data_IF_611692324859
#
_entry.id   IF_611692324859
#
_cell.length_a   1.000
_cell.length_b   1.000
_cell.length_c   1.000
_cell.angle_alpha   90.00
_cell.angle_beta   90.00
_cell.angle_gamma   90.00
#
_symmetry.space_group_name_H-M   'P 1'
#
loop_
_entity.id
_entity.type
_entity.pdbx_description
1 polymer ?
#
# COMPACT_ATOMS: atom_id res chain seq x y z
N UNK A 1 81.82 -19.49 -56.68
CA UNK A 1 81.56 -19.28 -57.86
C UNK A 1 79.78 -18.69 -57.88
N UNK A 2 79.66 -17.42 -58.36
CA UNK A 2 80.03 -16.42 -58.68
C UNK A 2 79.65 -14.63 -58.56
N UNK A 3 80.32 -13.87 -58.62
CA UNK A 3 79.65 -12.73 -58.86
C UNK A 3 78.68 -11.70 -58.94
N UNK A 4 78.20 -10.63 -58.27
CA UNK A 4 79.45 -9.48 -58.25
C UNK A 4 77.71 -8.73 -57.51
N UNK A 5 78.61 -7.63 -56.83
CA UNK A 5 77.87 -5.86 -57.09
C UNK A 5 77.55 -5.34 -58.14
N UNK A 6 76.57 -3.90 -57.87
CA UNK A 6 76.41 -3.15 -56.68
C UNK A 6 76.16 -1.89 -57.59
N UNK A 7 75.57 -0.85 -56.71
CA UNK A 7 75.40 0.78 -56.94
C UNK A 7 74.53 1.20 -57.79
N UNK A 8 73.63 2.51 -57.22
CA UNK A 8 74.18 3.75 -57.35
C UNK A 8 72.86 4.49 -56.38
N UNK A 9 73.72 5.12 -54.86
CA UNK A 9 73.20 6.74 -55.63
C UNK A 9 72.35 7.22 -54.80
N UNK A 10 71.88 8.34 -54.08
CA UNK A 10 71.18 9.21 -53.82
C UNK A 10 71.11 9.84 -51.71
N UNK A 11 72.16 9.88 -51.70
CA UNK A 11 71.92 11.76 -50.60
C UNK A 11 70.75 12.29 -50.01
N UNK A 12 71.10 11.17 -48.77
CA UNK A 12 70.92 12.48 -47.54
C UNK A 12 69.86 13.69 -47.26
N UNK A 13 69.20 13.55 -46.18
CA UNK A 13 68.86 14.71 -45.44
C UNK A 13 68.12 14.01 -43.93
N UNK A 14 68.32 14.45 -42.69
CA UNK A 14 67.38 14.31 -41.47
C UNK A 14 66.05 14.68 -41.18
N UNK A 15 65.13 14.03 -40.78
CA UNK A 15 64.01 14.28 -39.90
C UNK A 15 63.98 13.10 -38.94
N UNK A 16 64.37 14.03 -37.97
CA UNK A 16 63.31 12.67 -36.69
C UNK A 16 61.70 12.36 -36.71
N UNK A 17 61.46 11.45 -36.22
CA UNK A 17 60.23 11.83 -35.57
C UNK A 17 59.56 10.24 -35.93
N UNK A 18 59.40 9.07 -34.75
CA UNK A 18 58.77 9.19 -33.60
C UNK A 18 57.46 8.24 -33.86
N UNK A 19 57.51 7.13 -33.55
CA UNK A 19 56.23 6.12 -34.23
C UNK A 19 55.29 6.93 -32.89
N UNK A 20 54.60 7.33 -33.60
CA UNK A 20 52.94 7.57 -32.74
C UNK A 20 52.22 6.41 -33.01
N UNK A 21 51.95 5.71 -31.40
CA UNK A 21 50.92 4.91 -31.67
C UNK A 21 50.22 5.33 -31.46
N UNK A 22 48.99 5.09 -32.60
CA UNK A 22 47.21 6.16 -32.46
C UNK A 22 46.79 5.76 -31.44
N UNK A 23 46.44 6.43 -30.73
CA UNK A 23 45.46 6.04 -29.34
C UNK A 23 44.42 7.03 -29.36
N UNK A 24 43.42 6.11 -29.94
CA UNK A 24 41.61 6.71 -30.23
C UNK A 24 41.62 5.33 -28.55
N UNK A 25 41.57 6.07 -27.53
CA UNK A 25 41.29 5.10 -26.14
C UNK A 25 41.46 5.95 -25.06
N UNK A 26 41.72 7.27 -25.24
CA UNK A 26 41.65 7.68 -23.85
C UNK A 26 40.87 9.59 -23.45
N UNK A 27 39.82 9.16 -24.69
CA UNK A 27 38.84 10.24 -24.29
C UNK A 27 37.54 9.93 -24.12
N UNK A 28 37.39 9.04 -23.16
CA UNK A 28 36.07 8.59 -23.05
C UNK A 28 35.78 8.75 -21.14
N UNK A 29 36.65 9.62 -21.15
CA UNK A 29 36.46 9.71 -19.20
C UNK A 29 35.95 11.18 -19.03
N UNK A 30 35.07 11.56 -19.29
CA UNK A 30 34.47 13.29 -19.30
C UNK A 30 32.74 13.39 -19.02
N UNK A 31 32.33 12.09 -18.67
CA UNK A 31 30.96 12.46 -18.67
C UNK A 31 30.08 11.70 -17.56
N UNK A 32 30.56 11.35 -16.38
CA UNK A 32 30.71 11.28 -15.21
C UNK A 32 30.03 12.71 -14.38
N UNK A 33 28.77 12.95 -14.69
CA UNK A 33 27.63 14.22 -13.81
C UNK A 33 28.25 13.61 -12.12
N UNK A 34 28.41 15.04 -11.56
CA UNK A 34 28.27 14.95 -10.06
C UNK A 34 27.25 14.22 -9.25
N UNK A 35 26.60 13.11 -9.61
CA UNK A 35 25.59 12.31 -9.02
C UNK A 35 25.55 10.92 -8.85
N UNK A 36 26.69 10.26 -9.19
CA UNK A 36 26.42 8.72 -9.45
C UNK A 36 27.81 8.15 -8.39
N UNK A 37 28.78 8.62 -8.04
CA UNK A 37 29.86 8.47 -7.15
C UNK A 37 29.36 8.15 -5.46
N UNK A 38 28.23 8.85 -5.22
CA UNK A 38 27.70 8.23 -3.41
C UNK A 38 26.66 7.00 -4.01
N UNK A 39 25.88 6.61 -4.75
CA UNK A 39 25.17 5.86 -4.62
C UNK A 39 25.86 4.28 -4.96
N UNK A 40 26.80 4.42 -5.91
CA UNK A 40 27.45 2.75 -5.95
C UNK A 40 28.01 2.26 -4.88
N UNK A 41 28.86 2.88 -4.09
CA UNK A 41 29.54 2.91 -2.44
C UNK A 41 28.38 2.46 -1.97
N UNK A 42 27.18 3.45 -1.90
CA UNK A 42 26.23 2.74 -0.51
C UNK A 42 25.44 1.51 -0.78
N UNK A 43 25.12 1.10 -2.09
CA UNK A 43 24.44 -0.06 -2.99
C UNK A 43 25.63 -1.22 -2.54
N UNK A 44 27.28 -1.02 -2.83
CA UNK A 44 27.75 -1.93 -2.43
C UNK A 44 28.14 -2.32 -1.10
N UNK A 45 28.05 -1.28 0.14
CA UNK A 45 27.70 -1.63 1.64
C UNK A 45 26.41 -2.20 1.80
N UNK A 46 25.26 -1.88 1.08
CA UNK A 46 24.18 -2.46 1.57
C UNK A 46 24.42 -3.69 1.28
N UNK A 47 24.81 -3.89 -0.05
CA UNK A 47 24.62 -5.57 -0.35
C UNK A 47 25.79 -6.48 0.22
N UNK A 48 26.55 -5.99 0.68
CA UNK A 48 27.67 -6.72 1.44
C UNK A 48 27.60 -7.02 2.81
N UNK A 49 27.22 -5.84 3.25
CA UNK A 49 27.39 -5.65 4.89
C UNK A 49 26.40 -5.66 5.44
N UNK A 50 24.77 -5.70 4.38
CA UNK A 50 23.30 -5.42 5.59
C UNK A 50 23.35 -4.08 6.31
N UNK A 51 24.05 -2.98 6.68
CA UNK A 51 24.46 -2.01 7.28
C UNK A 51 24.59 -0.72 6.49
N UNK A 52 23.24 -0.14 6.13
CA UNK A 52 23.87 1.21 5.56
C UNK A 52 22.97 1.93 5.85
N UNK A 53 23.04 2.67 7.69
CA UNK A 53 21.86 3.59 7.98
C UNK A 53 22.28 4.92 7.18
N UNK A 54 21.38 5.81 7.24
CA UNK A 54 21.46 6.89 6.25
C UNK A 54 22.19 7.22 5.11
N UNK A 55 22.10 5.75 3.72
CA UNK A 55 22.52 5.47 3.09
C UNK A 55 21.92 6.32 1.83
N UNK A 56 22.21 6.73 0.80
CA UNK A 56 21.79 7.31 -0.33
C UNK A 56 21.23 6.49 -1.59
N UNK A 57 20.51 6.04 -1.40
CA UNK A 57 19.75 5.04 -2.40
C UNK A 57 18.59 5.41 -3.28
N UNK A 58 18.76 6.72 -3.48
CA UNK A 58 17.84 6.81 -4.38
C UNK A 58 17.86 6.39 -5.97
N UNK A 59 16.89 5.89 -6.92
CA UNK A 59 16.30 5.21 -7.92
C UNK A 59 17.40 3.85 -7.89
N UNK A 60 17.52 3.14 -6.85
CA UNK A 60 18.15 2.25 -6.69
C UNK A 60 17.25 1.09 -7.20
N UNK A 61 17.97 0.20 -8.21
CA UNK A 61 17.79 -1.22 -8.62
C UNK A 61 18.32 -2.23 -7.32
N UNK A 62 17.00 -2.64 -6.80
CA UNK A 62 17.25 -3.61 -5.40
C UNK A 62 16.14 -4.77 -5.92
N UNK A 63 15.65 -4.97 -6.84
CA UNK A 63 15.14 -6.21 -7.57
C UNK A 63 14.99 -7.65 -6.64
N UNK A 64 14.33 -8.46 -5.99
CA UNK A 64 15.02 -9.77 -5.80
C UNK A 64 16.11 -9.74 -4.54
N UNK A 65 16.35 -8.58 -3.75
CA UNK A 65 17.65 -8.62 -3.00
C UNK A 65 17.33 -8.89 -2.05
N UNK A 66 18.27 -10.04 -1.54
CA UNK A 66 18.07 -10.16 -0.02
C UNK A 66 18.94 -9.61 0.96
N UNK A 67 17.94 -8.61 1.78
CA UNK A 67 17.97 -7.66 2.81
C UNK A 67 17.43 -7.87 4.08
N UNK A 68 17.34 -8.90 4.27
CA UNK A 68 16.76 -9.78 5.57
C UNK A 68 17.93 -9.21 6.78
N UNK A 69 17.23 -8.07 7.64
CA UNK A 69 17.87 -8.30 8.86
C UNK A 69 19.03 -6.85 8.60
N UNK A 70 18.35 -6.09 7.70
CA UNK A 70 19.30 -4.82 7.17
C UNK A 70 18.99 -4.05 8.02
N UNK A 71 20.08 -2.57 8.37
CA UNK A 71 20.22 -1.72 8.77
C UNK A 71 19.54 -0.56 7.73
N UNK A 72 18.37 -0.32 7.65
CA UNK A 72 18.52 0.48 6.72
C UNK A 72 17.73 2.47 7.31
N UNK A 73 18.11 2.64 8.62
CA UNK A 73 17.68 3.42 9.32
C UNK A 73 18.12 4.39 8.53
N UNK A 74 17.06 5.70 8.43
CA UNK A 74 17.00 6.32 8.02
C UNK A 74 17.53 6.83 6.38
N UNK A 75 17.81 5.56 5.68
CA UNK A 75 18.23 5.67 4.45
C UNK A 75 17.74 6.49 3.85
N UNK A 76 17.80 6.61 2.45
CA UNK A 76 17.30 7.82 1.67
C UNK A 76 16.95 6.67 0.21
N UNK A 77 15.58 6.30 0.03
CA UNK A 77 15.17 5.03 -0.79
C UNK A 77 14.63 5.59 -1.82
N UNK A 78 14.01 6.84 -1.99
CA UNK A 78 12.94 7.42 -2.94
C UNK A 78 13.29 7.26 -4.55
N UNK A 79 12.31 6.21 -4.88
CA UNK A 79 12.04 6.40 -6.59
C UNK A 79 12.33 4.46 -6.22
N UNK A 80 13.35 3.98 -5.48
CA UNK A 80 14.32 2.91 -5.48
C UNK A 80 12.55 1.74 -6.24
N UNK A 81 13.73 0.53 -6.36
CA UNK A 81 12.90 -0.41 -7.18
C UNK A 81 13.34 -1.69 -5.82
N UNK A 82 12.51 -2.08 -4.94
CA UNK A 82 12.81 -3.28 -3.81
C UNK A 82 11.95 -4.07 -4.47
N UNK A 83 10.98 -3.96 -5.41
CA UNK A 83 9.99 -4.79 -6.02
C UNK A 83 10.81 -6.71 -5.46
N UNK A 84 9.77 -7.51 -5.13
CA UNK A 84 9.63 -8.67 -4.43
C UNK A 84 11.06 -8.98 -3.61
N UNK A 85 11.95 -7.72 -3.47
CA UNK A 85 13.07 -7.97 -2.11
C UNK A 85 12.65 -8.42 -1.19
N UNK A 86 13.45 -9.43 -0.04
CA UNK A 86 13.47 -9.15 1.00
C UNK A 86 14.26 -8.44 2.62
N UNK A 87 13.22 -8.28 3.18
CA UNK A 87 13.44 -7.37 3.67
C UNK A 87 13.04 -7.72 5.03
N UNK A 88 12.73 -9.12 5.68
CA UNK A 88 11.98 -9.65 6.69
C UNK A 88 12.76 -9.26 7.83
N UNK A 89 12.72 -8.64 9.06
CA UNK A 89 13.69 -8.12 10.43
C UNK A 89 14.08 -6.61 10.03
N UNK A 90 14.11 -6.29 8.55
CA UNK A 90 15.00 -4.63 8.36
C UNK A 90 14.15 -3.66 8.78
N UNK A 91 15.24 -3.00 9.14
CA UNK A 91 15.41 -1.83 10.30
C UNK A 91 14.91 -0.64 9.38
N UNK A 92 13.66 -0.22 8.99
CA UNK A 92 13.70 0.87 7.60
C UNK A 92 13.35 2.04 8.61
N UNK A 93 13.75 2.50 10.14
CA UNK A 93 13.03 3.13 11.04
C UNK A 93 13.54 4.59 10.08
N UNK A 94 12.65 5.64 10.24
CA UNK A 94 12.99 7.19 9.62
C UNK A 94 13.52 6.90 8.11
N UNK A 95 13.40 5.74 7.20
CA UNK A 95 13.61 6.09 6.41
C UNK A 95 12.37 6.43 4.94
N UNK A 96 13.21 7.18 3.87
CA UNK A 96 12.80 8.01 3.03
C UNK A 96 12.01 6.57 1.88
N UNK A 97 11.19 6.40 1.78
CA UNK A 97 10.41 5.19 0.90
C UNK A 97 9.52 6.07 -0.15
N UNK A 98 9.63 7.57 -0.42
CA UNK A 98 8.67 8.20 -1.14
C UNK A 98 8.86 7.46 -2.66
N UNK A 99 7.62 7.45 -3.23
CA UNK A 99 7.52 6.37 -4.86
C UNK A 99 8.38 5.20 -4.66
N UNK A 100 8.93 4.27 -3.86
CA UNK A 100 9.54 3.51 -3.60
C UNK A 100 8.55 2.44 -4.54
N UNK A 101 9.27 1.33 -5.29
CA UNK A 101 8.18 0.34 -5.34
C UNK A 101 8.86 -0.95 -4.63
N UNK A 102 8.03 -1.83 -3.94
CA UNK A 102 7.73 -2.41 -2.65
C UNK A 102 7.00 -3.93 -3.04
N UNK A 103 6.81 -3.60 -4.47
CA UNK A 103 5.34 -4.41 -4.96
C UNK A 103 5.96 -6.29 -4.79
N UNK A 104 4.84 -6.82 -3.95
CA UNK A 104 5.50 -8.16 -3.97
C UNK A 104 6.28 -8.26 -2.71
N UNK A 105 7.36 -7.22 -2.28
CA UNK A 105 8.40 -7.46 -1.32
C UNK A 105 7.73 -8.19 -0.33
N UNK A 106 8.50 -8.88 0.43
CA UNK A 106 8.70 -9.34 2.15
C UNK A 106 9.13 -8.27 2.96
N UNK A 107 7.69 -8.06 3.62
CA UNK A 107 8.79 -7.33 5.34
C UNK A 107 7.98 -7.90 6.64
N UNK A 108 8.29 -8.92 6.39
CA UNK A 108 7.68 -9.41 7.80
C UNK A 108 8.59 -9.33 9.27
N UNK A 109 7.93 -8.81 10.07
CA UNK A 109 8.89 -8.25 11.05
C UNK A 109 9.46 -7.10 10.77
N UNK A 110 9.65 -6.21 9.58
CA UNK A 110 10.43 -4.73 9.63
C UNK A 110 10.70 -4.11 10.74
N UNK A 111 11.01 -2.77 10.22
CA UNK A 111 10.45 -1.74 11.78
C UNK A 111 10.57 -0.45 10.64
N UNK A 112 9.29 0.02 10.16
CA UNK A 112 8.93 1.00 9.56
C UNK A 112 8.26 1.88 10.42
N UNK A 113 8.25 2.63 11.34
CA UNK A 113 8.61 3.74 12.21
C UNK A 113 8.95 4.63 11.92
N UNK A 114 8.52 5.86 11.96
CA UNK A 114 8.58 7.30 11.56
C UNK A 114 9.18 7.34 9.99
N UNK A 115 9.27 6.23 9.13
CA UNK A 115 8.94 5.96 7.35
C UNK A 115 8.25 7.19 6.98
N UNK A 116 9.14 7.52 5.63
CA UNK A 116 7.66 8.13 4.94
C UNK A 116 7.54 7.29 4.00
N UNK A 117 6.26 6.90 3.78
CA UNK A 117 5.27 5.89 2.34
C UNK A 117 4.80 6.68 1.74
N UNK A 118 5.01 8.02 1.31
CA UNK A 118 4.01 8.39 0.43
C UNK A 118 4.42 8.19 -1.25
N UNK A 119 3.14 8.10 -1.61
CA UNK A 119 3.77 6.74 -3.03
C UNK A 119 4.33 5.91 -3.24
N UNK A 120 4.45 5.15 -1.97
CA UNK A 120 5.42 4.04 -2.15
C UNK A 120 4.11 2.47 -2.74
N UNK A 121 4.62 1.85 -3.71
CA UNK A 121 4.09 1.01 -4.07
C UNK A 121 4.28 -0.23 -2.98
N UNK A 122 3.16 -1.21 -2.32
CA UNK A 122 2.99 -2.00 -1.08
C UNK A 122 2.04 -2.59 -1.84
N UNK A 123 1.51 -3.01 -2.80
CA UNK A 123 0.87 -4.25 -3.31
C UNK A 123 1.65 -5.23 -3.42
N UNK A 124 0.14 -6.52 -3.28
CA UNK A 124 1.18 -7.37 -3.03
C UNK A 124 1.67 -8.06 -1.89
N UNK A 125 2.61 -6.77 -1.39
CA UNK A 125 3.53 -7.48 -0.43
C UNK A 125 3.41 -8.13 1.09
N UNK A 126 4.07 -8.57 2.10
CA UNK A 126 4.14 -9.47 3.23
C UNK A 126 4.19 -8.06 4.11
N UNK A 127 3.28 -7.47 4.96
CA UNK A 127 3.61 -6.92 6.09
C UNK A 127 3.48 -7.28 7.36
N UNK A 128 3.08 -8.98 7.56
CA UNK A 128 3.25 -9.53 8.76
C UNK A 128 4.13 -9.45 9.95
N UNK A 129 3.89 -8.52 10.88
CA UNK A 129 4.06 -8.19 12.34
C UNK A 129 4.98 -6.80 12.18
N UNK A 130 5.17 -6.54 10.74
CA UNK A 130 5.17 -5.15 10.30
C UNK A 130 5.31 -4.04 11.52
N UNK A 131 6.35 -3.20 11.95
CA UNK A 131 5.83 -1.99 13.28
C UNK A 131 5.78 -0.88 11.71
N UNK A 132 4.93 -0.36 12.03
CA UNK A 132 3.96 0.24 11.32
C UNK A 132 3.53 1.68 12.02
N UNK A 133 3.32 3.16 12.07
CA UNK A 133 2.77 4.01 12.80
C UNK A 133 1.39 4.21 12.65
N UNK A 134 0.28 4.59 13.40
CA UNK A 134 -0.99 4.51 12.82
C UNK A 134 -1.11 5.82 11.97
N UNK A 135 -1.60 5.58 10.59
CA UNK A 135 -1.80 5.98 10.11
C UNK A 135 -0.38 6.14 8.96
N UNK A 136 0.26 5.79 9.15
CA UNK A 136 1.66 5.18 8.18
C UNK A 136 1.34 4.92 6.64
N UNK A 137 0.20 4.08 6.53
CA UNK A 137 -0.11 3.67 5.36
C UNK A 137 -1.01 4.30 4.78
N UNK A 138 -1.19 5.95 4.74
CA UNK A 138 -2.63 6.73 4.76
C UNK A 138 -2.12 7.14 2.94
N UNK A 139 -1.48 7.16 2.67
CA UNK A 139 -0.31 8.05 1.13
C UNK A 139 -0.19 7.11 0.61
N UNK A 140 0.07 5.46 0.65
CA UNK A 140 1.03 4.85 0.34
C UNK A 140 -0.08 3.47 -0.73
N UNK A 141 0.21 2.90 -1.49
CA UNK A 141 -0.67 1.53 -2.48
C UNK A 141 -0.66 0.09 -1.56
N UNK A 142 -1.30 0.78 -0.49
CA UNK A 142 -0.88 -1.19 0.39
C UNK A 142 -1.94 -2.14 -0.11
N UNK A 143 -3.19 -1.86 -1.20
CA UNK A 143 -4.06 -2.33 -1.29
C UNK A 143 -3.80 -3.87 -1.66
N UNK A 144 -3.81 -4.81 -0.79
CA UNK A 144 -3.32 -6.33 -1.58
C UNK A 144 -2.43 -7.03 -1.27
N UNK A 145 -1.83 -5.88 0.18
CA UNK A 145 -0.93 -6.53 0.68
C UNK A 145 -1.15 -7.28 1.98
N UNK A 146 -0.54 -8.10 2.35
CA UNK A 146 -1.03 -8.79 3.49
C UNK A 146 -0.61 -9.19 4.88
N UNK A 147 -0.90 -9.15 5.93
CA UNK A 147 -0.55 -9.11 7.26
C UNK A 147 -0.56 -7.33 7.43
N UNK A 148 -1.21 -6.63 7.37
CA UNK A 148 -2.28 -5.27 7.64
C UNK A 148 -2.42 -5.64 8.50
N UNK A 149 -2.18 -5.20 9.94
CA UNK A 149 -2.87 -4.96 11.32
C UNK A 149 -3.80 -3.86 11.48
N UNK A 150 -5.21 -3.95 11.42
CA UNK A 150 -6.09 -2.44 11.84
C UNK A 150 -5.71 -1.28 12.39
N UNK A 151 -4.71 -1.63 12.85
CA UNK A 151 -3.89 -0.44 14.48
C UNK A 151 -3.26 0.07 13.53
N UNK A 152 -2.98 0.11 12.30
CA UNK A 152 -1.56 0.95 11.61
C UNK A 152 -2.73 1.61 10.65
N UNK A 153 -3.81 1.78 10.36
CA UNK A 153 -4.82 2.15 9.60
C UNK A 153 -5.22 3.69 10.22
N UNK A 154 -4.79 4.45 8.86
CA UNK A 154 -5.98 5.76 9.99
C UNK A 154 -7.72 5.73 9.72
N UNK A 155 -8.59 6.65 10.31
CA UNK A 155 -9.78 6.22 10.21
C UNK A 155 -10.24 6.02 8.70
N UNK A 156 -10.09 7.25 7.64
CA UNK A 156 -10.19 6.45 6.72
C UNK A 156 -9.92 5.18 5.21
N UNK A 157 -8.91 5.40 5.99
CA UNK A 157 -8.79 4.00 5.42
C UNK A 157 -9.70 2.43 6.03
N UNK A 158 -9.54 2.61 7.11
CA UNK A 158 -10.42 1.70 8.05
C UNK A 158 -11.61 1.91 7.21
N UNK A 159 -12.47 2.99 7.35
CA UNK A 159 -13.48 3.12 6.62
C UNK A 159 -13.59 2.11 5.04
N UNK A 160 -12.96 2.93 4.08
CA UNK A 160 -12.47 2.28 3.11
C UNK A 160 -12.05 1.15 2.60
N UNK A 161 -11.25 0.65 3.88
CA UNK A 161 -11.29 -0.81 3.48
C UNK A 161 -12.23 -2.31 4.12
N UNK A 162 -13.19 -1.41 4.76
CA UNK A 162 -14.30 -1.83 5.80
C UNK A 162 -15.99 -2.30 4.55
N UNK A 163 -15.82 -0.98 3.38
CA UNK A 163 -16.38 -0.42 2.00
C UNK A 163 -16.19 -1.84 1.40
N UNK A 164 -14.90 -1.72 0.45
CA UNK A 164 -14.18 -2.90 0.19
C UNK A 164 -14.48 -4.34 0.52
N UNK A 165 -14.66 -4.25 1.95
CA UNK A 165 -14.58 -6.06 2.25
C UNK A 165 -16.26 -6.36 2.11
N UNK A 166 -17.38 -5.40 2.31
CA UNK A 166 -18.73 -5.34 2.79
C UNK A 166 -19.09 -5.27 1.29
N UNK A 167 -18.63 -4.80 0.58
CA UNK A 167 -19.16 -4.80 -1.50
C UNK A 167 -18.48 -6.36 -2.10
N UNK A 168 -17.43 -7.04 -1.65
CA UNK A 168 -17.13 -8.59 -1.45
C UNK A 168 -17.87 -9.34 -0.93
N UNK A 169 -18.81 -9.24 -0.06
CA UNK A 169 -19.66 -10.14 0.86
C UNK A 169 -18.28 -10.27 1.88
N UNK A 170 -17.74 -9.86 2.11
CA UNK A 170 -16.77 -9.92 3.65
C UNK A 170 -17.59 -9.73 4.94
N UNK A 171 -18.74 -9.68 4.78
CA UNK A 171 -19.40 -8.83 6.31
C UNK A 171 -18.84 -8.81 7.65
N UNK A 172 -18.31 -9.94 8.09
CA UNK A 172 -17.41 -10.27 9.77
C UNK A 172 -16.19 -9.17 9.36
N UNK A 173 -16.14 -9.61 8.15
CA UNK A 173 -14.35 -8.67 8.10
C UNK A 173 -14.47 -6.95 8.12
N UNK A 174 -15.87 -6.58 7.28
CA UNK A 174 -16.36 -5.64 6.82
C UNK A 174 -16.44 -4.74 8.42
N UNK A 175 -17.83 -5.46 9.45
CA UNK A 175 -17.81 -5.55 11.01
C UNK A 175 -16.92 -4.70 11.38
N UNK A 176 -15.48 -5.62 11.74
CA UNK A 176 -14.17 -5.29 12.17
C UNK A 176 -13.55 -4.42 12.07
N UNK A 177 -13.49 -3.91 10.42
CA UNK A 177 -12.64 -2.66 9.98
C UNK A 177 -13.60 -1.41 10.83
N UNK A 178 -14.94 -1.69 10.17
CA UNK A 178 -15.75 -0.36 10.92
C UNK A 178 -15.98 -0.22 12.24
N UNK A 179 -15.91 -1.05 13.22
CA UNK A 179 -15.96 -0.86 14.33
C UNK A 179 -14.38 -0.19 14.99
N UNK A 180 -13.25 -0.77 14.49
CA UNK A 180 -12.02 -0.04 14.55
C UNK A 180 -11.88 1.41 13.69
N UNK A 181 -12.64 1.67 12.79
CA UNK A 181 -13.20 3.03 12.00
C UNK A 181 -13.67 3.80 13.13
N UNK A 182 -14.58 3.62 13.66
CA UNK A 182 -15.50 4.01 14.64
C UNK A 182 -14.74 4.37 15.74
N UNK A 183 -13.65 3.65 16.66
CA UNK A 183 -13.00 3.63 17.76
C UNK A 183 -12.16 5.03 17.23
N UNK A 184 -11.57 5.26 16.58
CA UNK A 184 -11.22 6.15 15.94
C UNK A 184 -11.56 7.42 15.68
N UNK A 185 -13.21 7.89 15.41
CA UNK A 185 -14.17 8.59 15.05
C UNK A 185 -15.15 8.11 15.32
N UNK A 186 -15.77 8.06 16.64
CA UNK A 186 -17.02 7.87 16.95
C UNK A 186 -18.49 8.96 16.36
N UNK A 187 -18.41 10.01 16.05
CA UNK A 187 -19.07 11.28 15.31
C UNK A 187 -18.92 10.65 14.41
N UNK A 188 -18.48 10.12 13.60
CA UNK A 188 -18.33 9.31 12.35
C UNK A 188 -19.60 8.90 11.67
N UNK A 189 -20.54 9.53 11.77
CA UNK A 189 -22.07 8.64 11.44
C UNK A 189 -22.04 7.76 10.28
N UNK A 190 -21.19 8.19 8.74
CA UNK A 190 -20.97 7.29 8.35
C UNK A 190 -20.70 5.98 8.26
N UNK A 191 -19.46 5.57 9.87
CA UNK A 191 -19.31 4.34 9.99
C UNK A 191 -19.99 3.36 10.48
N UNK A 192 -20.88 4.29 11.50
CA UNK A 192 -22.21 3.55 11.77
C UNK A 192 -23.09 2.86 10.94
N UNK A 193 -23.47 3.44 10.57
CA UNK A 193 -24.17 2.94 8.81
C UNK A 193 -23.75 1.96 8.38
N UNK A 194 -22.40 2.19 8.11
CA UNK A 194 -21.70 0.62 7.12
C UNK A 194 -21.86 -0.27 7.71
N UNK A 195 -21.02 0.09 9.02
CA UNK A 195 -21.47 -1.51 10.14
C UNK A 195 -23.18 -1.57 10.37
N UNK A 196 -24.10 -1.52 10.83
CA UNK A 196 -25.21 -1.51 10.51
C UNK A 196 -25.65 -2.33 9.41
N UNK A 197 -25.41 -1.44 8.49
CA UNK A 197 -25.46 -2.56 6.93
C UNK A 197 -24.67 -3.97 6.84
N UNK A 198 -23.80 -4.06 7.44
CA UNK A 198 -22.74 -5.03 7.51
C UNK A 198 -23.34 -6.08 8.20
N UNK A 199 -23.64 -5.69 9.73
CA UNK A 199 -24.43 -6.23 10.68
C UNK A 199 -25.75 -6.93 10.30
N UNK A 200 -26.68 -6.34 9.51
CA UNK A 200 -28.19 -6.89 8.88
C UNK A 200 -27.42 -8.01 7.93
N UNK A 201 -26.62 -7.70 6.88
CA UNK A 201 -26.62 -9.12 5.92
C UNK A 201 -25.83 -10.19 6.59
N UNK A 202 -25.13 -10.51 8.12
CA UNK A 202 -25.50 -11.50 8.59
C UNK A 202 -26.40 -11.69 9.84
N UNK A 203 -27.97 -11.26 9.59
CA UNK A 203 -28.25 -11.35 10.46
C UNK A 203 -28.71 -11.42 11.79
N UNK A 204 -27.75 -10.07 12.44
CA UNK A 204 -27.48 -9.48 13.79
C UNK A 204 -28.64 -8.27 13.74
N UNK A 205 -29.74 -8.04 13.46
CA UNK A 205 -30.64 -7.22 13.65
C UNK A 205 -30.69 -6.38 14.74
N UNK A 206 -30.43 -6.91 16.03
CA UNK A 206 -30.86 -5.70 16.87
C UNK A 206 -29.29 -4.88 17.14
N UNK A 207 -28.17 -5.25 16.66
CA UNK A 207 -26.90 -4.62 17.06
C UNK A 207 -27.02 -4.23 15.62
N UNK A 208 -27.40 -4.70 14.73
CA UNK A 208 -27.54 -3.22 13.71
C UNK A 208 -28.67 -2.31 13.77
N UNK A 209 -29.64 -2.39 14.12
CA UNK A 209 -31.08 -1.29 14.54
C UNK A 209 -30.47 -0.40 15.41
N UNK A 210 -29.39 -0.91 16.44
CA UNK A 210 -28.62 -0.17 17.69
C UNK A 210 -27.74 1.04 16.72
N UNK A 211 -26.97 0.01 15.63
CA UNK A 211 -26.12 1.30 15.18
C UNK A 211 -26.57 2.21 14.15
N UNK A 212 -27.92 2.12 13.54
CA UNK A 212 -28.25 2.63 12.60
C UNK A 212 -29.39 4.24 13.81
N UNK A 213 -29.44 3.53 14.66
CA UNK A 213 -30.52 4.49 15.13
C UNK A 213 -28.92 5.49 15.82
N UNK A 214 -28.13 5.15 16.39
CA UNK A 214 -27.20 5.97 17.01
C UNK A 214 -26.83 6.77 15.89
N UNK A 215 -26.34 6.19 14.21
CA UNK A 215 -26.59 6.98 13.07
C UNK A 215 -27.50 8.32 13.42
N UNK A 216 -28.70 7.53 13.38
CA UNK A 216 -29.71 8.58 13.21
C UNK A 216 -29.46 10.12 14.60
N UNK A 217 -29.34 9.61 15.14
CA UNK A 217 -28.52 10.61 16.48
C UNK A 217 -27.65 11.72 15.97
N UNK A 218 -26.49 10.78 15.63
CA UNK A 218 -25.27 11.95 14.85
C UNK A 218 -26.11 12.70 13.59
N UNK A 219 -26.67 12.18 12.57
CA UNK A 219 -27.62 13.11 11.85
C UNK A 219 -28.29 13.87 11.98
N UNK A 220 -29.02 13.93 12.66
CA UNK A 220 -29.78 14.85 13.64
C UNK A 220 -29.18 15.97 14.37
N UNK A 221 -28.44 15.50 14.79
CA UNK A 221 -27.24 16.60 15.60
C UNK A 221 -26.64 17.61 14.60
N UNK A 222 -26.18 17.01 13.22
CA UNK A 222 -25.78 17.52 12.24
C UNK A 222 -26.68 18.25 11.57
N UNK A 223 -27.93 18.39 11.97
CA UNK A 223 -28.80 19.24 10.93
C UNK A 223 -29.30 18.02 9.37
N UNK A 224 -28.95 16.93 9.47
CA UNK A 224 -29.42 16.13 8.19
C UNK A 224 -30.65 15.55 8.85
N UNK A 225 -31.52 15.97 9.04
CA UNK A 225 -32.96 15.67 9.57
C UNK A 225 -33.70 14.36 8.53
N UNK A 226 -33.76 14.90 7.21
CA UNK A 226 -34.64 13.85 6.33
C UNK A 226 -33.08 12.58 6.46
N UNK A 227 -31.79 12.30 6.38
CA UNK A 227 -30.94 10.99 7.17
C UNK A 227 -31.52 10.44 8.49
N UNK A 228 -31.67 11.45 9.34
CA UNK A 228 -32.10 10.80 10.50
C UNK A 228 -33.11 10.28 10.82
N UNK A 229 -34.27 11.10 10.30
CA UNK A 229 -35.85 10.10 10.35
C UNK A 229 -35.55 8.79 9.38
N UNK A 230 -34.88 8.86 7.70
CA UNK A 230 -35.04 7.41 7.16
C UNK A 230 -34.40 6.02 7.95
N UNK A 231 -33.36 6.77 8.53
CA UNK A 231 -32.21 5.46 9.50
C UNK A 231 -32.50 4.98 10.47
N UNK A 232 -33.68 6.25 11.06
CA UNK A 232 -34.50 5.58 12.84
C UNK A 232 -35.88 4.75 11.87
N UNK A 233 -36.47 4.75 11.20
CA UNK A 233 -37.51 4.29 10.06
C UNK A 233 -37.09 2.78 9.65
N UNK A 234 -35.83 2.59 9.22
CA UNK A 234 -34.73 1.68 8.77
C UNK A 234 -35.19 0.48 10.29
N UNK A 235 -34.24 1.22 11.12
CA UNK A 235 -34.10 0.84 12.63
C UNK A 235 -35.30 0.02 13.16
N UNK A 236 -36.18 0.91 13.34
CA UNK A 236 -37.69 0.46 13.84
C UNK A 236 -38.05 -0.81 12.98
N UNK A 237 -38.17 -1.07 11.54
CA UNK A 237 -38.51 -2.06 10.87
C UNK A 237 -37.35 -3.59 10.86
N UNK A 238 -35.96 -3.29 10.95
CA UNK A 238 -35.30 -4.81 11.22
C UNK A 238 -35.98 -4.91 13.17
N UNK A 239 -36.70 -4.06 14.00
CA UNK A 239 -37.61 -4.49 15.50
C UNK A 239 -38.39 -5.55 15.17
N UNK A 240 -38.93 -5.52 13.63
CA UNK A 240 -40.37 -5.61 14.04
C UNK A 240 -40.13 -7.43 13.44
N UNK A 241 -41.23 -8.36 13.93
CA UNK A 241 -41.29 -9.74 13.66
C UNK A 241 -41.48 -10.08 12.65
N UNK A 242 -41.24 -10.34 11.54
CA UNK A 242 -41.28 -11.19 10.01
C UNK A 242 -42.56 -11.60 10.25
N UNK A 243 -43.96 -11.03 9.82
CA UNK A 243 -44.75 -11.65 9.04
C UNK A 243 -44.45 -13.25 8.92
N UNK A 244 -44.84 -14.55 9.26
CA UNK A 244 -44.56 -15.92 8.60
C UNK A 244 -45.63 -15.67 7.30
N UNK A 245 -45.13 -15.44 6.10
CA UNK A 245 -45.41 -16.08 4.89
C UNK A 245 -46.15 -17.25 4.99
N UNK A 246 -46.90 -17.61 4.85
CA UNK A 246 -47.79 -18.77 4.53
C UNK A 246 -47.10 -19.60 3.02
N UNK A 247 -46.21 -20.30 2.68
CA UNK A 247 -45.80 -20.90 2.13
C UNK A 247 -44.52 -21.62 2.43
N UNK A 248 -44.50 -23.24 1.95
CA UNK A 248 -43.14 -23.56 1.76
C UNK A 248 -42.38 -24.58 2.80
N UNK A 249 -43.06 -25.46 3.08
CA UNK A 249 -41.84 -26.07 4.35
C UNK A 249 -39.99 -26.23 3.79
N UNK A 250 -39.98 -25.42 3.08
CA UNK A 250 -38.15 -25.40 2.82
C UNK A 250 -37.56 -24.37 3.62
N UNK A 251 -36.27 -24.64 4.16
CA UNK A 251 -34.95 -23.69 4.99
C UNK A 251 -34.85 -22.30 3.80
N UNK A 252 -35.05 -22.48 2.80
CA UNK A 252 -34.79 -21.10 1.80
C UNK A 252 -36.17 -20.25 1.79
N UNK A 253 -37.45 -20.68 2.03
CA UNK A 253 -38.55 -19.28 2.01
C UNK A 253 -38.72 -18.68 3.09
N UNK A 254 -37.77 -19.17 4.01
CA UNK A 254 -38.17 -17.75 5.16
C UNK A 254 -37.36 -16.93 5.73
N UNK A 255 -35.94 -17.53 4.92
CA UNK A 255 -34.76 -16.29 4.26
C UNK A 255 -34.83 -15.30 3.48
N UNK A 256 -36.07 -15.96 2.05
CA UNK A 256 -35.45 -15.06 0.55
C UNK A 256 -37.10 -13.71 1.46
N UNK A 257 -38.16 -13.94 1.72
CA UNK A 257 -39.00 -13.40 2.08
C UNK A 257 -38.75 -11.85 3.27
N UNK A 258 -37.95 -12.02 4.25
CA UNK A 258 -37.38 -11.21 4.80
C UNK A 258 -36.44 -10.19 3.97
N UNK A 259 -35.35 -11.16 3.31
CA UNK A 259 -34.41 -10.29 2.58
C UNK A 259 -34.82 -9.53 1.68
N UNK A 260 -35.49 -9.98 0.82
CA UNK A 260 -35.57 -9.71 -0.26
C UNK A 260 -36.65 -8.08 -0.18
N UNK A 261 -37.52 -7.75 0.98
CA UNK A 261 -38.41 -6.91 1.07
C UNK A 261 -37.26 -5.75 1.98
N UNK A 262 -35.59 -6.40 2.60
CA UNK A 262 -35.44 -5.58 2.99
C UNK A 262 -33.64 -5.04 1.90
N UNK A 263 -33.28 -5.55 1.56
CA UNK A 263 -32.93 -5.02 0.57
C UNK A 263 -32.98 -3.93 -0.54
N UNK A 264 -34.53 -4.00 -0.80
CA UNK A 264 -34.43 -2.97 -1.39
C UNK A 264 -35.24 -1.32 -0.63
N UNK A 265 -35.39 -1.84 0.99
CA UNK A 265 -35.52 -0.41 2.12
C UNK A 265 -33.93 0.30 2.17
N UNK A 266 -33.02 -0.54 2.16
CA UNK A 266 -31.96 -0.25 2.20
C UNK A 266 -30.68 -0.04 1.79
N UNK A 267 -31.34 -0.26 -0.05
CA UNK A 267 -30.63 0.16 -1.61
C UNK A 267 -30.30 1.48 -1.35
N UNK A 268 -30.91 2.41 -0.84
CA UNK A 268 -30.39 3.54 -1.39
C UNK A 268 -29.80 4.39 -0.29
N UNK A 269 -29.84 3.76 0.81
CA UNK A 269 -28.60 3.62 1.87
C UNK A 269 -27.50 3.71 1.16
N UNK A 270 -27.46 1.91 0.65
CA UNK A 270 -25.95 1.29 0.75
C UNK A 270 -25.38 2.08 -0.40
N UNK A 271 -25.86 2.50 -1.31
CA UNK A 271 -25.76 3.62 -2.71
C UNK A 271 -24.80 4.61 -1.90
N UNK A 272 -25.53 5.37 -0.85
CA UNK A 272 -24.89 6.64 -0.25
C UNK A 272 -23.88 6.40 0.45
N UNK A 273 -23.93 5.59 1.07
CA UNK A 273 -23.04 4.89 2.50
C UNK A 273 -21.94 4.02 2.81
N UNK A 274 -21.90 3.38 1.52
CA UNK A 274 -20.20 2.56 0.77
C UNK A 274 -19.54 3.19 -0.24
N UNK A 275 -19.75 4.77 -0.14
CA UNK A 275 -18.89 5.38 -0.91
C UNK A 275 -17.37 5.31 0.19
N UNK A 276 -16.69 5.38 -1.11
CA UNK A 276 -15.09 5.73 0.15
C UNK A 276 -15.01 6.94 0.28
N UNK A 277 -13.71 7.53 1.50
CA UNK A 277 -13.51 9.01 1.81
C UNK A 277 -12.48 9.67 1.16
N UNK A 278 -12.13 10.30 1.06
CA UNK A 278 -11.33 10.85 0.70
C UNK A 278 -10.13 10.74 1.92
N UNK A 279 -8.48 10.39 1.01
CA UNK A 279 -7.39 10.67 1.22
C UNK A 279 -7.24 12.15 1.83
#
# INVERSE_FOLDING_TARGET
MTTLQGSSHGSARHALTGLLLTAPALLALLMAGPGQAGSDGDLMRLLSQRDCPRCKLQDADLVHADLRDADLRSAKLQRANLGQARLDGANLKGADLRFTSLQGASLRGADLRGANLEGTDLRQSDLSGAQIDPGGLARSHWQDARGVAPTVLSYPELHNAGVTAALEGRHPQAEQLFSEAIRLQPDAAISWVARGLSRTEQGKTELAAADLNYAAVLYGQAGEEAQAKQLSEVAIALLKPGKKANQGSGMGGQMLSGAASFASAVAPLAMKFLLPLAF
#
